data_IF_732451061760
#
_entry.id   IF_732451061760
#
_cell.length_a   1.000
_cell.length_b   1.000
_cell.length_c   1.000
_cell.angle_alpha   90.00
_cell.angle_beta   90.00
_cell.angle_gamma   90.00
#
_symmetry.space_group_name_H-M   'P 1'
#
loop_
_entity.id
_entity.type
_entity.pdbx_description
1 polymer ?
#
# COMPACT_ATOMS: atom_id res chain seq x y z
N UNK A 1 24.29 -59.78 -1.97
CA UNK A 1 24.30 -58.71 -2.73
C UNK A 1 23.53 -58.05 -3.45
N UNK A 2 23.03 -56.78 -3.22
CA UNK A 2 22.08 -55.97 -3.64
C UNK A 2 21.06 -56.69 -5.28
N UNK A 3 19.94 -56.92 -5.36
CA UNK A 3 18.72 -56.36 -5.23
C UNK A 3 18.57 -54.83 -6.36
N UNK A 4 18.40 -55.39 -7.21
CA UNK A 4 18.03 -54.23 -8.55
C UNK A 4 16.09 -54.12 -7.89
N UNK A 5 15.83 -52.64 -7.78
CA UNK A 5 14.75 -52.14 -7.65
C UNK A 5 14.27 -51.67 -8.94
N UNK A 6 13.04 -51.99 -8.87
CA UNK A 6 12.17 -51.30 -9.89
C UNK A 6 12.28 -49.60 -9.73
N UNK A 7 12.43 -49.08 -11.30
CA UNK A 7 12.07 -47.33 -11.02
C UNK A 7 10.70 -47.43 -11.48
N UNK A 8 10.03 -47.00 -10.38
CA UNK A 8 8.87 -46.45 -11.10
C UNK A 8 8.68 -44.84 -11.60
N UNK A 9 8.19 -45.30 -13.03
CA UNK A 9 7.81 -43.90 -13.83
C UNK A 9 7.32 -43.23 -12.55
N UNK A 10 7.79 -41.38 -12.22
CA UNK A 10 7.18 -40.75 -11.66
C UNK A 10 6.79 -39.69 -12.48
N UNK A 11 6.01 -39.68 -12.58
CA UNK A 11 4.59 -38.54 -13.72
C UNK A 11 5.23 -37.15 -12.98
N UNK A 12 5.46 -36.22 -14.45
CA UNK A 12 6.05 -35.41 -14.61
C UNK A 12 5.28 -34.34 -14.11
N UNK A 13 5.67 -33.66 -12.89
CA UNK A 13 5.25 -32.50 -12.09
C UNK A 13 5.54 -31.26 -13.53
N UNK A 14 4.77 -30.81 -14.51
CA UNK A 14 4.32 -29.58 -14.96
C UNK A 14 4.88 -28.44 -13.69
N UNK A 15 5.98 -28.51 -14.10
CA UNK A 15 6.11 -26.90 -13.57
C UNK A 15 5.30 -25.37 -14.05
N UNK A 16 4.50 -24.93 -13.22
CA UNK A 16 4.51 -24.27 -13.92
C UNK A 16 5.05 -22.73 -14.18
N UNK A 17 4.84 -22.42 -15.07
CA UNK A 17 5.57 -21.16 -15.12
C UNK A 17 5.06 -19.86 -14.27
N UNK A 18 6.63 -20.10 -12.98
CA UNK A 18 5.99 -18.58 -12.63
C UNK A 18 5.50 -17.31 -13.54
N UNK A 19 4.89 -17.39 -13.31
CA UNK A 19 3.99 -15.95 -13.83
C UNK A 19 5.00 -14.67 -13.55
N UNK A 20 5.98 -14.71 -13.74
CA UNK A 20 6.99 -12.93 -13.84
C UNK A 20 5.60 -11.83 -14.09
N UNK A 21 4.75 -11.86 -13.23
CA UNK A 21 4.26 -10.65 -12.71
C UNK A 21 5.14 -9.50 -12.30
N UNK A 22 5.54 -8.38 -12.65
CA UNK A 22 6.03 -7.55 -11.68
C UNK A 22 4.98 -7.05 -10.67
N UNK A 23 5.01 -7.80 -9.35
CA UNK A 23 4.07 -7.51 -8.00
C UNK A 23 4.00 -5.71 -7.65
N UNK A 24 3.45 -4.70 -8.65
CA UNK A 24 3.34 -3.44 -8.68
C UNK A 24 2.24 -3.22 -8.25
N UNK A 25 1.41 -2.62 -7.53
CA UNK A 25 0.12 -1.56 -7.13
C UNK A 25 -0.32 -1.32 -9.03
N UNK A 26 -1.34 -2.14 -9.17
CA UNK A 26 -2.13 -1.12 -10.57
C UNK A 26 -3.32 -0.81 -10.65
N UNK A 27 -3.62 0.40 -10.75
CA UNK A 27 -3.08 1.46 -11.20
C UNK A 27 -2.22 2.23 -10.27
N UNK A 28 -0.58 2.27 -10.82
CA UNK A 28 0.49 3.27 -9.88
C UNK A 28 -0.52 4.37 -9.20
N UNK A 29 -0.26 4.80 -7.85
CA UNK A 29 -0.64 5.68 -7.54
C UNK A 29 0.17 6.94 -7.73
N UNK A 30 -0.93 7.86 -8.44
CA UNK A 30 0.09 9.76 -8.66
C UNK A 30 0.35 10.03 -7.39
N UNK A 31 1.55 10.65 -7.47
CA UNK A 31 1.92 11.83 -6.63
C UNK A 31 1.33 12.47 -6.40
N UNK A 32 0.97 13.40 -7.04
CA UNK A 32 -0.13 14.79 -7.85
C UNK A 32 -1.50 14.52 -7.00
N UNK A 33 -2.05 12.86 -6.92
CA UNK A 33 -3.49 12.51 -6.51
C UNK A 33 -3.29 13.05 -4.51
N UNK A 34 -2.30 11.73 -4.54
CA UNK A 34 -1.79 11.80 -3.00
C UNK A 34 -1.30 13.22 -2.94
N UNK A 35 -0.31 14.22 -2.77
CA UNK A 35 -0.16 15.33 -2.35
C UNK A 35 -1.48 16.60 -2.06
N UNK A 36 -2.27 16.10 -3.34
CA UNK A 36 -3.50 17.11 -3.38
C UNK A 36 -4.82 16.61 -2.24
N UNK A 37 -4.34 15.19 -1.70
CA UNK A 37 -5.66 14.79 -0.94
C UNK A 37 -4.87 15.11 0.50
N UNK A 38 -3.71 15.30 0.64
CA UNK A 38 -3.08 15.14 2.03
C UNK A 38 -2.86 16.47 2.04
N UNK A 39 -2.54 17.19 1.04
CA UNK A 39 -2.37 18.74 1.14
C UNK A 39 -0.71 18.99 1.80
N UNK A 40 0.07 18.11 1.28
CA UNK A 40 1.74 17.61 2.09
C UNK A 40 2.59 17.21 0.82
N UNK A 41 3.74 17.59 0.96
CA UNK A 41 4.66 16.95 0.18
C UNK A 41 5.18 15.09 0.61
N UNK A 42 5.50 14.25 0.22
CA UNK A 42 5.40 13.00 1.03
C UNK A 42 7.08 13.13 1.17
N UNK A 43 7.17 12.21 2.08
CA UNK A 43 8.68 12.44 2.75
C UNK A 43 9.63 10.96 2.44
N UNK A 44 10.49 10.48 2.10
CA UNK A 44 11.40 9.41 1.86
C UNK A 44 12.00 9.22 3.16
N UNK A 45 11.97 7.59 3.51
CA UNK A 45 12.53 7.62 4.85
C UNK A 45 14.45 7.79 4.72
N UNK A 46 15.08 7.28 3.64
CA UNK A 46 16.07 7.66 3.82
C UNK A 46 17.05 8.39 3.38
N UNK A 47 16.24 9.53 3.31
CA UNK A 47 16.86 10.84 2.27
C UNK A 47 17.70 11.38 2.94
N UNK A 48 17.73 11.82 4.32
CA UNK A 48 19.30 12.06 4.94
C UNK A 48 19.90 11.11 5.11
N UNK A 49 19.80 10.07 5.53
CA UNK A 49 20.90 8.83 5.67
C UNK A 49 21.43 8.71 4.09
N UNK A 50 21.16 8.75 3.08
CA UNK A 50 21.83 8.50 1.99
C UNK A 50 22.38 9.55 1.58
N UNK A 51 21.72 11.09 1.22
CA UNK A 51 22.82 12.42 1.37
C UNK A 51 24.13 12.37 2.60
N UNK A 52 23.69 12.18 3.44
CA UNK A 52 25.01 11.89 4.14
C UNK A 52 26.13 11.07 3.74
N UNK A 53 25.34 9.66 3.28
CA UNK A 53 26.48 8.60 3.06
C UNK A 53 26.99 9.05 1.13
N UNK A 54 26.45 10.14 0.95
CA UNK A 54 27.26 10.57 -0.36
C UNK A 54 26.31 10.11 -1.82
N UNK A 55 25.36 9.42 -1.75
CA UNK A 55 24.34 9.51 -2.99
C UNK A 55 23.33 10.79 -3.46
N UNK A 56 23.56 10.69 -4.37
CA UNK A 56 22.85 11.85 -5.15
C UNK A 56 21.50 10.53 -5.58
N UNK A 57 20.65 10.84 -4.78
CA UNK A 57 19.27 9.78 -5.14
C UNK A 57 17.88 10.40 -5.20
N UNK A 58 17.20 10.85 -7.10
CA UNK A 58 16.39 11.68 -6.86
C UNK A 58 14.99 10.18 -6.93
N UNK A 59 14.78 9.69 -5.48
CA UNK A 59 14.07 8.53 -4.78
C UNK A 59 12.22 8.89 -5.45
N UNK A 60 12.36 10.04 -6.34
CA UNK A 60 11.02 10.29 -7.18
C UNK A 60 10.65 9.82 -8.52
N UNK A 61 11.83 10.03 -9.27
CA UNK A 61 12.22 9.72 -10.39
C UNK A 61 12.00 8.15 -10.29
N UNK A 62 12.04 7.40 -9.32
CA UNK A 62 11.69 5.84 -9.36
C UNK A 62 11.01 5.15 -8.57
N UNK A 63 9.93 5.94 -8.56
CA UNK A 63 8.68 5.86 -8.17
C UNK A 63 7.81 4.52 -9.15
N UNK A 64 7.35 4.01 -8.94
CA UNK A 64 6.57 3.05 -7.72
C UNK A 64 7.63 2.62 -7.17
N UNK A 65 8.91 1.99 -7.50
CA UNK A 65 9.63 1.34 -6.71
C UNK A 65 10.38 2.06 -5.24
N UNK A 66 10.02 2.88 -4.71
CA UNK A 66 9.90 4.14 -3.79
C UNK A 66 8.94 3.66 -2.75
N UNK A 67 9.39 3.65 -0.97
CA UNK A 67 8.46 3.95 -0.03
C UNK A 67 8.86 5.25 0.52
N UNK A 68 6.93 5.63 0.53
CA UNK A 68 6.99 7.24 0.81
C UNK A 68 6.10 7.36 2.22
N UNK A 69 6.05 8.41 2.65
CA UNK A 69 5.01 8.37 3.83
C UNK A 69 4.59 10.26 3.90
N UNK A 70 2.79 10.39 3.39
CA UNK A 70 2.29 11.39 3.27
C UNK A 70 1.90 11.63 4.83
N UNK A 71 1.53 12.92 5.66
CA UNK A 71 1.24 13.08 6.40
C UNK A 71 0.27 14.41 6.23
N UNK A 72 -0.52 14.90 7.08
CA UNK A 72 -1.42 16.05 7.34
C UNK A 72 -2.62 16.11 8.55
N UNK A 73 -2.96 16.78 8.81
CA UNK A 73 -3.65 17.21 10.31
C UNK A 73 -5.11 17.65 9.75
N UNK A 74 -6.27 16.76 9.75
CA UNK A 74 -7.24 17.28 9.19
C UNK A 74 -8.43 16.85 10.84
N UNK A 75 -9.05 17.98 10.48
CA UNK A 75 -10.43 17.33 11.53
C UNK A 75 -9.96 17.22 12.86
N UNK A 76 -9.11 17.31 13.81
CA UNK A 76 -8.47 17.20 14.56
C UNK A 76 -7.66 15.66 15.09
N UNK A 77 -7.49 15.37 13.87
CA UNK A 77 -6.60 13.87 13.34
C UNK A 77 -5.29 13.79 12.80
N UNK A 78 -4.51 13.72 13.22
CA UNK A 78 -3.23 13.46 12.76
C UNK A 78 -3.44 12.27 11.53
N UNK A 79 -3.41 12.43 10.18
CA UNK A 79 -3.38 11.33 9.76
C UNK A 79 -2.25 11.08 8.73
N UNK A 80 -1.79 10.01 8.55
CA UNK A 80 -0.25 8.81 8.20
C UNK A 80 -0.49 7.95 7.20
N UNK A 81 -0.41 8.10 6.09
CA UNK A 81 -0.14 7.17 4.87
C UNK A 81 1.64 6.89 4.63
N UNK A 82 1.62 5.46 5.08
CA UNK A 82 3.06 4.85 4.15
C UNK A 82 2.53 4.29 3.48
N UNK A 83 2.95 4.38 2.16
CA UNK A 83 2.77 3.44 0.42
C UNK A 83 4.03 3.23 0.30
N UNK A 84 4.45 1.85 -0.48
CA UNK A 84 5.18 1.41 -1.14
C UNK A 84 4.58 0.00 -2.16
N UNK A 85 4.54 0.69 -3.30
CA UNK A 85 3.53 0.58 -4.79
C UNK A 85 4.74 -0.49 -5.18
N UNK A 86 5.77 -0.88 -4.77
CA UNK A 86 6.42 -2.41 -5.75
C UNK A 86 6.24 -3.34 -4.50
N UNK A 87 5.82 -3.62 -3.08
CA UNK A 87 5.50 -4.53 -2.24
C UNK A 87 3.92 -4.52 -2.10
N UNK A 88 3.04 -3.61 -2.69
CA UNK A 88 1.61 -4.09 -2.46
C UNK A 88 1.42 -3.78 -1.29
N UNK A 89 2.11 -2.75 0.09
CA UNK A 89 2.06 -2.15 1.09
C UNK A 89 0.98 -0.79 1.40
N UNK A 90 0.20 -0.80 2.10
CA UNK A 90 -0.06 0.59 2.40
C UNK A 90 -0.48 0.26 4.38
N UNK A 91 0.19 1.73 5.13
CA UNK A 91 0.22 1.61 5.93
C UNK A 91 -0.57 2.64 6.40
N UNK A 92 -2.25 2.81 7.07
CA UNK A 92 -2.69 4.12 7.47
C UNK A 92 -2.40 4.18 8.99
N UNK A 93 -2.67 5.53 10.02
CA UNK A 93 -2.52 5.71 10.73
C UNK A 93 -3.05 7.01 11.28
N UNK A 94 -4.15 6.87 12.06
CA UNK A 94 -4.79 8.09 13.07
C UNK A 94 -4.69 8.35 14.33
N UNK A 95 -4.35 8.90 14.78
CA UNK A 95 -3.92 9.65 15.84
C UNK A 95 -4.12 11.18 16.04
N UNK A 96 -5.32 11.64 17.48
CA UNK A 96 -5.24 12.50 17.83
C UNK A 96 -4.29 13.63 18.07
N UNK A 97 -4.90 14.93 17.42
CA UNK A 97 -3.42 16.03 17.26
C UNK A 97 -3.60 16.94 18.07
N UNK A 98 -4.56 16.49 19.42
CA UNK A 98 -3.98 17.57 20.88
C UNK A 98 -2.75 16.86 21.75
N UNK A 99 -3.19 15.46 21.57
CA UNK A 99 -2.42 14.77 22.43
C UNK A 99 -1.46 13.43 21.95
N UNK A 100 -1.94 12.85 20.56
CA UNK A 100 -1.26 12.03 20.01
C UNK A 100 -1.38 10.76 20.39
N UNK A 101 -2.81 10.55 20.80
CA UNK A 101 -2.96 8.99 21.13
C UNK A 101 -2.96 7.95 19.71
N UNK A 102 -3.12 7.03 19.57
CA UNK A 102 -3.00 6.28 18.47
C UNK A 102 -4.86 5.77 18.79
N UNK A 103 -5.36 6.14 17.68
CA UNK A 103 -6.82 5.63 17.39
C UNK A 103 -6.33 4.26 16.45
N UNK A 104 -5.63 4.20 15.38
CA UNK A 104 -6.00 3.25 14.44
C UNK A 104 -4.54 3.50 13.94
N UNK A 105 -3.71 2.23 13.83
CA UNK A 105 -2.84 1.47 13.06
C UNK A 105 -3.03 0.34 12.02
N UNK A 106 -3.08 0.79 10.78
CA UNK A 106 -4.06 -0.31 9.69
C UNK A 106 -2.33 -0.93 8.78
N UNK A 107 -1.98 -2.19 8.97
CA UNK A 107 -1.31 -2.71 7.69
C UNK A 107 -1.82 -3.30 6.83
N UNK A 108 -1.84 -3.12 5.74
CA UNK A 108 -2.40 -3.58 4.49
C UNK A 108 -1.63 -4.51 3.36
N UNK A 109 -1.84 -5.37 3.29
CA UNK A 109 -0.89 -6.25 2.26
C UNK A 109 -1.69 -6.68 1.20
N UNK A 110 -1.34 -7.41 0.29
CA UNK A 110 -1.56 -7.29 -1.47
C UNK A 110 -2.42 -6.31 -1.45
N UNK A 111 -2.32 -4.94 -1.45
CA UNK A 111 -3.37 -3.73 -1.70
C UNK A 111 -2.82 -3.93 -3.25
N UNK A 112 -4.18 -3.90 -3.98
CA UNK A 112 -3.70 -3.94 -5.94
C UNK A 112 -3.76 -2.75 -6.54
N UNK A 113 -4.47 -1.27 -5.11
CA UNK A 113 -4.60 -0.31 -6.32
C UNK A 113 -4.58 0.82 -4.99
N UNK A 114 -4.52 1.98 -5.42
CA UNK A 114 -4.79 3.31 -4.70
C UNK A 114 -4.93 4.36 -5.50
N UNK A 115 -6.03 5.38 -5.15
CA UNK A 115 -6.54 6.09 -5.72
C UNK A 115 -7.28 7.13 -4.91
N UNK A 116 -7.56 8.23 -5.40
CA UNK A 116 -7.81 9.37 -4.79
C UNK A 116 -9.27 9.81 -5.73
N UNK A 117 -10.44 9.82 -4.98
CA UNK A 117 -11.57 10.48 -5.44
C UNK A 117 -12.66 11.22 -4.92
N UNK A 118 -13.16 12.41 -6.23
CA UNK A 118 -13.83 13.51 -5.90
C UNK A 118 -15.31 13.24 -6.06
N UNK A 119 -16.28 12.85 -5.01
CA UNK A 119 -17.85 12.56 -5.17
C UNK A 119 -18.52 13.62 -4.39
N UNK A 120 -19.07 14.81 -4.46
CA UNK A 120 -20.38 15.49 -4.03
C UNK A 120 -19.53 16.14 -2.93
N UNK A 121 -18.41 17.02 -3.35
CA UNK A 121 -17.73 17.72 -2.32
C UNK A 121 -16.48 17.15 -1.25
N UNK A 122 -16.68 15.45 -1.28
CA UNK A 122 -16.02 14.69 -0.21
C UNK A 122 -14.70 14.08 -1.53
N UNK A 123 -13.69 14.03 -0.25
CA UNK A 123 -12.22 14.18 -0.94
C UNK A 123 -12.01 12.89 0.11
N UNK A 124 -11.85 11.56 -1.29
CA UNK A 124 -11.60 10.11 0.01
C UNK A 124 -10.44 8.97 -1.14
N UNK A 125 -9.63 8.44 0.07
CA UNK A 125 -8.79 7.49 -0.42
C UNK A 125 -9.66 6.19 -0.81
N UNK A 126 -9.00 5.58 -1.86
CA UNK A 126 -9.46 4.22 -2.05
C UNK A 126 -8.37 3.63 -2.11
N UNK A 127 -8.93 2.68 -1.41
CA UNK A 127 -7.34 0.76 -0.69
C UNK A 127 -8.26 0.16 -1.99
N UNK A 128 -8.08 -0.56 -2.95
CA UNK A 128 -8.47 -1.91 -3.49
C UNK A 128 -7.54 -2.77 -2.89
N UNK A 129 -8.44 -4.22 -3.08
CA UNK A 129 -7.75 -4.99 -2.87
C UNK A 129 -8.41 -6.29 -3.97
N UNK A 130 -7.23 -7.44 -4.13
CA UNK A 130 -7.89 -8.61 -5.05
C UNK A 130 -9.08 -8.88 -5.08
N UNK A 131 -9.83 -9.39 -6.18
CA UNK A 131 -10.92 -9.94 -6.30
C UNK A 131 -11.51 -10.94 -5.39
N UNK A 132 -10.49 -11.87 -4.96
CA UNK A 132 -10.16 -12.92 -4.37
C UNK A 132 -10.71 -12.19 -3.06
N UNK A 133 -9.89 -11.40 -2.67
CA UNK A 133 -9.84 -11.15 -1.36
C UNK A 133 -11.27 -10.84 -0.34
N UNK A 134 -11.25 -11.58 0.78
CA UNK A 134 -12.44 -11.12 1.62
C UNK A 134 -12.71 -9.68 1.69
N UNK A 135 -11.53 -8.59 2.09
CA UNK A 135 -11.49 -7.60 1.61
C UNK A 135 -11.82 -6.66 0.93
N UNK A 136 -13.39 -5.89 1.44
CA UNK A 136 -13.61 -5.09 0.37
C UNK A 136 -12.79 -4.02 -0.04
N UNK A 137 -12.82 -2.81 -0.91
CA UNK A 137 -12.10 -1.63 -0.63
C UNK A 137 -12.66 -0.66 0.30
N UNK A 138 -11.25 -0.76 0.88
CA UNK A 138 -10.82 0.21 2.06
C UNK A 138 -11.38 1.87 1.53
N UNK A 139 -11.70 2.49 2.53
CA UNK A 139 -12.31 4.29 2.20
C UNK A 139 -11.88 4.74 3.17
N UNK A 140 -10.88 5.97 3.47
CA UNK A 140 -10.65 6.84 4.18
C UNK A 140 -11.10 8.16 3.71
N UNK A 141 -11.91 9.06 4.05
CA UNK A 141 -12.59 10.21 3.32
C UNK A 141 -11.68 11.35 4.66
N UNK A 142 -11.40 12.02 3.49
CA UNK A 142 -10.54 13.18 4.22
C UNK A 142 -11.23 14.55 4.72
N UNK A 143 -11.91 15.05 3.78
CA UNK A 143 -13.59 15.79 3.73
C UNK A 143 -14.66 15.46 3.68
N UNK A 144 -15.72 16.01 4.51
CA UNK A 144 -15.54 17.43 5.43
C UNK A 144 -15.26 17.06 6.54
N UNK A 145 -15.26 15.70 7.23
CA UNK A 145 -14.26 15.14 8.30
C UNK A 145 -13.75 13.77 8.05
N UNK A 146 -12.34 13.39 8.60
CA UNK A 146 -11.75 11.94 8.80
C UNK A 146 -12.49 10.67 9.04
N UNK A 147 -12.75 10.14 8.44
CA UNK A 147 -13.74 8.97 8.51
C UNK A 147 -13.29 7.84 7.86
N UNK A 148 -13.20 6.22 8.23
CA UNK A 148 -12.36 5.07 7.46
C UNK A 148 -13.25 4.17 7.35
N UNK A 149 -13.69 3.60 6.07
CA UNK A 149 -14.94 2.40 6.05
C UNK A 149 -14.46 1.26 5.49
N UNK A 150 -14.12 0.26 5.63
CA UNK A 150 -14.20 -1.40 4.82
C UNK A 150 -14.99 -2.15 5.30
N UNK A 151 -15.10 -3.08 4.84
CA UNK A 151 -15.97 -4.77 5.07
C UNK A 151 -15.45 -5.70 5.00
N UNK A 152 -15.24 -6.47 5.16
CA UNK A 152 -15.68 -8.07 4.55
C UNK A 152 -16.49 -8.62 4.38
N UNK A 153 -16.82 -9.51 3.19
CA UNK A 153 -17.47 -10.71 2.79
C UNK A 153 -17.51 -11.80 3.56
N UNK A 154 -18.54 -12.55 3.38
CA UNK A 154 -18.21 -13.94 4.11
C UNK A 154 -17.46 -14.45 3.71
N UNK A 155 -16.64 -15.26 4.75
CA UNK A 155 -15.81 -16.24 4.83
C UNK A 155 -16.31 -17.59 3.48
N UNK A 156 -15.91 -18.04 2.55
CA UNK A 156 -16.56 -18.83 1.91
C UNK A 156 -16.46 -20.24 2.70
#
# INVERSE_FOLDING_TARGET
MASYLRMRMLSGHLRHPCKDHPVVMEPVPSYEDLIWLFEAEPVYRYADDEREAGYQFDWRELWPYTAVTFRTTRAGYDVEMYIEPGYEVVRLRLRTASDGVELLDLDLRAVQGVGVERIHGRELLRVDFPDDSPASTLWLRMKPDVALHWSYGPAG
#
